data_IF_205625781026
#
_entry.id   IF_205625781026
#
_cell.length_a   1.000
_cell.length_b   1.000
_cell.length_c   1.000
_cell.angle_alpha   90.00
_cell.angle_beta   90.00
_cell.angle_gamma   90.00
#
_symmetry.space_group_name_H-M   'P 1'
#
loop_
_entity.id
_entity.type
_entity.pdbx_description
1 polymer ?
#
# COMPACT_ATOMS: atom_id res chain seq x y z
N UNK A 1 -11.53 8.42 4.36
CA UNK A 1 -10.42 8.80 2.92
C UNK A 1 -10.57 8.60 1.60
N UNK A 2 -9.97 9.17 0.61
CA UNK A 2 -10.56 8.31 -0.97
C UNK A 2 -9.12 7.77 -1.35
N UNK A 3 -9.08 6.56 -2.01
CA UNK A 3 -8.20 6.14 -2.85
C UNK A 3 -8.49 6.17 -4.29
N UNK A 4 -7.19 6.92 -5.12
CA UNK A 4 -7.73 6.78 -6.48
C UNK A 4 -7.14 4.94 -7.01
N UNK A 5 -8.06 4.10 -7.47
CA UNK A 5 -7.66 3.08 -8.09
C UNK A 5 -8.04 3.20 -9.95
N UNK A 6 -7.50 1.81 -10.36
CA UNK A 6 -8.21 1.51 -11.94
C UNK A 6 -9.36 0.96 -12.08
N UNK A 7 -9.84 0.75 -12.37
CA UNK A 7 -11.44 0.22 -12.42
C UNK A 7 -11.32 -1.16 -13.61
N UNK A 8 -11.21 -2.32 -13.46
CA UNK A 8 -11.02 -3.37 -14.13
C UNK A 8 -12.35 -4.17 -14.49
N UNK A 9 -13.14 -4.23 -13.82
CA UNK A 9 -14.95 -4.45 -14.00
C UNK A 9 -15.65 -3.46 -13.59
N UNK A 10 -16.38 -2.89 -14.06
CA UNK A 10 -17.33 -1.67 -13.72
C UNK A 10 -18.75 -2.31 -12.89
N UNK A 11 -18.74 -1.29 -11.99
CA UNK A 11 -19.89 -1.40 -11.15
C UNK A 11 -19.48 -0.81 -9.68
N UNK A 12 -20.49 -0.63 -9.10
CA UNK A 12 -19.96 -0.13 -7.79
C UNK A 12 -20.71 -1.07 -6.33
N UNK A 13 -20.16 -1.10 -5.22
CA UNK A 13 -20.25 -1.48 -4.13
C UNK A 13 -19.80 -1.50 -2.69
N UNK A 14 -20.60 -1.51 -1.83
CA UNK A 14 -20.43 -1.47 -0.24
C UNK A 14 -20.09 -2.18 0.33
N UNK A 15 -19.45 -2.10 1.91
CA UNK A 15 -19.24 -3.64 2.22
C UNK A 15 -18.08 -3.76 3.09
N UNK A 16 -17.89 -4.77 4.21
CA UNK A 16 -16.84 -4.63 5.25
C UNK A 16 -15.63 -5.20 4.17
N UNK A 17 -14.36 -4.72 4.38
CA UNK A 17 -13.42 -5.53 3.73
C UNK A 17 -13.04 -7.08 4.64
N UNK A 18 -12.42 -7.69 3.89
CA UNK A 18 -11.98 -9.19 4.56
C UNK A 18 -10.25 -9.07 3.43
N UNK A 19 -9.48 -9.22 4.10
CA UNK A 19 -8.15 -8.78 3.87
C UNK A 19 -7.02 -9.87 3.84
N UNK A 20 -6.61 -10.19 2.55
CA UNK A 20 -5.23 -11.10 2.57
C UNK A 20 -4.06 -10.56 2.51
N UNK A 21 -3.09 -11.04 3.21
CA UNK A 21 -1.53 -9.92 3.43
C UNK A 21 -0.97 -10.74 1.58
N UNK A 22 -1.61 -11.93 1.54
CA UNK A 22 -0.74 -13.00 0.33
C UNK A 22 -1.65 -12.68 -0.32
N UNK A 23 -1.15 -13.28 -1.92
CA UNK A 23 -1.44 -13.04 -3.10
C UNK A 23 -2.39 -14.57 -3.00
N UNK A 24 -3.58 -14.50 -3.62
CA UNK A 24 -5.10 -15.68 -3.43
C UNK A 24 -5.12 -15.81 -4.61
N UNK A 25 -5.61 -17.65 -3.93
CA UNK A 25 -5.67 -18.72 -4.95
C UNK A 25 -7.24 -19.02 -4.52
N UNK A 26 -8.11 -18.70 -6.07
CA UNK A 26 -9.86 -19.20 -5.75
C UNK A 26 -9.38 -20.65 -5.69
N UNK A 27 -8.68 -21.24 -6.60
CA UNK A 27 -8.66 -22.87 -6.25
C UNK A 27 -7.78 -23.49 -4.95
N UNK A 28 -8.87 -23.89 -3.99
CA UNK A 28 -8.15 -24.27 -2.93
C UNK A 28 -8.14 -22.93 -1.80
N UNK A 29 -8.50 -21.75 -2.01
CA UNK A 29 -8.48 -20.82 -1.18
C UNK A 29 -9.97 -20.88 -0.94
N UNK A 30 -11.00 -20.84 -2.01
CA UNK A 30 -12.24 -20.71 -1.51
C UNK A 30 -13.36 -22.36 -1.69
N UNK A 31 -13.64 -22.13 -0.59
CA UNK A 31 -15.26 -22.92 -0.85
C UNK A 31 -16.09 -22.66 -1.74
N UNK A 32 -16.17 -23.56 -3.12
CA UNK A 32 -16.85 -22.80 -4.07
C UNK A 32 -18.41 -23.35 -3.92
N UNK A 33 -18.97 -24.37 -3.13
CA UNK A 33 -20.05 -24.35 -2.42
C UNK A 33 -20.40 -23.81 -1.47
N UNK A 34 -19.86 -22.48 -0.74
CA UNK A 34 -20.23 -22.02 0.64
C UNK A 34 -19.50 -20.30 0.18
N UNK A 35 -18.11 -20.05 -0.45
CA UNK A 35 -17.32 -18.88 -0.44
C UNK A 35 -17.10 -19.22 0.86
N UNK A 36 -16.64 -19.99 1.84
CA UNK A 36 -15.88 -19.68 2.90
C UNK A 36 -13.64 -20.00 2.55
N UNK A 37 -13.47 -19.46 3.14
CA UNK A 37 -11.89 -19.19 2.87
C UNK A 37 -11.32 -20.32 3.31
N UNK A 38 -10.60 -21.42 3.19
CA UNK A 38 -10.31 -22.74 3.88
C UNK A 38 -8.70 -22.26 4.18
N UNK A 39 -7.65 -21.57 3.35
CA UNK A 39 -6.44 -21.91 3.74
C UNK A 39 -5.97 -20.79 4.71
N UNK A 40 -6.93 -20.06 5.94
CA UNK A 40 -5.99 -18.91 6.34
C UNK A 40 -5.97 -17.49 6.43
N UNK A 41 -6.14 -17.78 4.65
CA UNK A 41 -5.52 -16.68 3.76
C UNK A 41 -5.68 -14.71 4.51
N UNK A 42 -6.90 -14.87 5.31
CA UNK A 42 -6.87 -13.63 6.11
C UNK A 42 -7.12 -13.54 7.48
N UNK A 43 -6.02 -14.64 7.99
CA UNK A 43 -5.98 -14.68 9.31
C UNK A 43 -6.92 -15.61 9.97
N UNK A 44 -7.80 -16.02 9.47
CA UNK A 44 -8.69 -16.72 9.86
C UNK A 44 -9.13 -18.05 9.08
N UNK A 45 -9.94 -19.34 9.32
CA UNK A 45 -10.82 -20.11 8.38
C UNK A 45 -12.29 -19.91 8.98
N UNK A 46 -12.60 -20.45 7.40
CA UNK A 46 -14.17 -20.07 7.70
C UNK A 46 -14.92 -18.82 7.49
N UNK A 47 -14.08 -17.60 7.88
CA UNK A 47 -15.01 -16.47 6.74
C UNK A 47 -15.09 -16.54 5.31
N UNK A 48 -16.39 -15.80 5.02
CA UNK A 48 -17.05 -15.92 3.58
C UNK A 48 -16.93 -14.70 2.92
N UNK A 49 -16.98 -14.96 1.75
CA UNK A 49 -16.72 -13.73 0.73
C UNK A 49 -17.90 -13.00 0.49
N UNK A 50 -19.05 -13.58 0.62
CA UNK A 50 -20.41 -12.73 0.30
C UNK A 50 -20.63 -11.59 1.25
N UNK A 51 -20.78 -10.85 0.79
CA UNK A 51 -21.02 -9.37 0.87
C UNK A 51 -19.90 -8.88 1.31
N UNK A 52 -18.69 -8.90 1.12
CA UNK A 52 -17.14 -8.37 1.47
C UNK A 52 -16.55 -7.84 0.38
N UNK A 53 -15.91 -6.78 0.95
CA UNK A 53 -15.17 -6.20 -0.53
C UNK A 53 -13.34 -7.11 0.15
N UNK A 54 -13.28 -7.83 -1.07
CA UNK A 54 -12.19 -8.92 -0.88
C UNK A 54 -11.11 -8.06 -1.22
N UNK A 55 -9.83 -7.76 -0.20
CA UNK A 55 -8.80 -7.26 -0.70
C UNK A 55 -7.84 -7.71 -1.06
N UNK A 56 -6.91 -8.17 -2.06
CA UNK A 56 -5.44 -9.06 -1.66
C UNK A 56 -4.45 -8.47 -2.66
N UNK A 57 -3.09 -8.76 -2.42
CA UNK A 57 -2.34 -8.41 -3.49
C UNK A 57 -2.44 -8.06 -4.58
N UNK A 58 -2.82 -9.82 -5.36
CA UNK A 58 -2.74 -10.17 -6.68
C UNK A 58 -3.59 -11.39 -6.39
N UNK A 59 -3.78 -12.04 -7.72
CA UNK A 59 -4.24 -13.21 -8.08
C UNK A 59 -2.92 -14.15 -7.97
N UNK A 60 -3.40 -15.41 -7.82
CA UNK A 60 -2.20 -16.97 -7.87
C UNK A 60 -2.64 -18.10 -8.68
N UNK A 61 -2.09 -18.60 -9.13
CA UNK A 61 -2.28 -20.22 -9.31
C UNK A 61 -3.02 -20.29 -10.55
N UNK A 62 -4.48 -21.39 -10.97
CA UNK A 62 -5.08 -22.12 -12.31
C UNK A 62 -5.84 -21.36 -12.96
N UNK A 63 -5.93 -20.99 -14.21
CA UNK A 63 -6.97 -20.39 -14.70
C UNK A 63 -8.05 -21.29 -14.47
N UNK A 64 -8.36 -22.33 -14.03
CA UNK A 64 -9.80 -23.05 -13.52
C UNK A 64 -10.23 -21.67 -11.57
N UNK A 65 -9.30 -20.67 -11.13
CA UNK A 65 -9.76 -20.14 -10.64
C UNK A 65 -10.64 -18.73 -11.27
N UNK A 66 -11.07 -18.74 -12.58
CA UNK A 66 -11.74 -17.74 -13.12
C UNK A 66 -13.42 -18.73 -12.88
N UNK A 67 -13.35 -19.69 -12.74
CA UNK A 67 -14.51 -20.50 -13.01
C UNK A 67 -15.27 -20.63 -11.55
N UNK A 68 -14.15 -20.87 -10.46
CA UNK A 68 -14.42 -20.95 -9.58
C UNK A 68 -14.86 -19.38 -8.36
N UNK A 69 -14.43 -18.85 -9.26
CA UNK A 69 -14.78 -17.55 -8.62
C UNK A 69 -15.91 -17.03 -9.52
N UNK A 70 -16.76 -16.96 -10.74
CA UNK A 70 -17.81 -17.26 -11.53
C UNK A 70 -18.99 -17.98 -10.91
N UNK A 71 -18.24 -19.60 -10.41
CA UNK A 71 -19.39 -20.48 -9.83
C UNK A 71 -19.72 -19.21 -8.50
N UNK A 72 -18.84 -18.55 -7.75
CA UNK A 72 -19.40 -18.31 -6.23
C UNK A 72 -20.24 -17.00 -6.57
N UNK A 73 -19.78 -15.91 -7.62
CA UNK A 73 -20.85 -15.23 -8.15
C UNK A 73 -22.08 -15.48 -8.54
N UNK A 74 -22.41 -16.67 -8.90
CA UNK A 74 -23.43 -16.90 -9.48
C UNK A 74 -24.29 -17.67 -8.41
N UNK A 75 -23.71 -18.26 -7.43
CA UNK A 75 -24.45 -18.90 -6.26
C UNK A 75 -25.07 -17.54 -5.34
N UNK A 76 -23.96 -16.65 -5.69
CA UNK A 76 -24.11 -15.62 -4.45
C UNK A 76 -23.47 -15.48 -2.95
N UNK A 77 -22.66 -16.42 -3.32
CA UNK A 77 -21.18 -16.70 -2.31
C UNK A 77 -20.31 -15.71 -3.02
N UNK A 78 -20.08 -14.79 -4.06
CA UNK A 78 -18.93 -14.41 -4.24
C UNK A 78 -18.45 -12.69 -3.63
N UNK A 79 -17.89 -12.09 -3.38
CA UNK A 79 -16.79 -10.92 -2.91
C UNK A 79 -18.05 -10.00 -3.46
N UNK A 80 -18.66 -8.65 -2.59
CA UNK A 80 -19.32 -7.96 -3.53
C UNK A 80 -18.57 -6.81 -4.22
N UNK A 81 -16.94 -7.00 -3.73
CA UNK A 81 -16.31 -6.45 -5.12
C UNK A 81 -15.12 -6.49 -4.48
N UNK A 82 -14.02 -6.75 -5.63
CA UNK A 82 -12.39 -7.12 -4.90
C UNK A 82 -11.69 -5.45 -5.34
N UNK A 83 -10.39 -5.67 -4.54
CA UNK A 83 -9.48 -4.63 -4.57
C UNK A 83 -8.36 -5.48 -4.72
N UNK A 84 -7.16 -5.01 -5.82
CA UNK A 84 -6.28 -5.73 -5.70
C UNK A 84 -5.15 -4.57 -5.69
N UNK A 85 -3.70 -4.71 -5.35
CA UNK A 85 -2.46 -4.14 -5.79
C UNK A 85 -2.10 -3.89 -7.30
N UNK A 86 -2.27 -5.49 -7.90
CA UNK A 86 -2.16 -5.66 -8.99
C UNK A 86 -3.52 -6.46 -9.83
N UNK A 87 -4.28 -6.35 -10.44
CA UNK A 87 -4.98 -7.43 -11.46
C UNK A 87 -4.20 -8.58 -11.91
N UNK A 88 -4.83 -9.30 -11.90
CA UNK A 88 -4.11 -10.61 -12.31
C UNK A 88 -5.59 -11.13 -13.42
N UNK A 89 -4.75 -11.83 -14.40
CA UNK A 89 -5.82 -12.40 -16.09
C UNK A 89 -7.04 -13.48 -15.42
N UNK A 90 -6.48 -14.16 -14.61
CA UNK A 90 -7.71 -14.87 -14.17
C UNK A 90 -8.82 -14.46 -13.52
N UNK A 91 -8.05 -13.56 -12.36
CA UNK A 91 -8.92 -13.22 -11.23
C UNK A 91 -9.87 -12.09 -12.15
N UNK A 92 -9.69 -11.09 -12.88
CA UNK A 92 -10.21 -10.13 -13.52
C UNK A 92 -11.11 -11.02 -14.81
N UNK A 93 -10.82 -11.84 -15.78
CA UNK A 93 -11.81 -12.81 -16.07
C UNK A 93 -12.82 -13.21 -15.13
N UNK A 94 -12.86 -14.26 -13.69
CA UNK A 94 -13.74 -14.68 -13.09
C UNK A 94 -14.84 -13.49 -12.50
N UNK A 95 -14.12 -12.22 -12.03
CA UNK A 95 -14.70 -11.20 -11.99
C UNK A 95 -15.64 -10.64 -13.20
N UNK A 96 -15.57 -10.49 -14.30
CA UNK A 96 -15.92 -9.86 -15.54
C UNK A 96 -17.21 -10.94 -15.45
N UNK A 97 -17.29 -12.33 -15.56
CA UNK A 97 -18.27 -13.64 -15.85
C UNK A 97 -19.05 -13.37 -14.89
N UNK A 98 -18.76 -13.15 -13.77
CA UNK A 98 -19.61 -13.11 -12.61
C UNK A 98 -20.14 -11.79 -11.74
N UNK A 99 -19.93 -10.60 -13.18
CA UNK A 99 -19.99 -9.12 -12.74
C UNK A 99 -19.61 -8.55 -11.15
N UNK A 100 -18.60 -8.87 -10.82
CA UNK A 100 -18.00 -8.59 -9.35
C UNK A 100 -17.54 -7.07 -9.72
N UNK A 101 -17.65 -6.22 -9.20
CA UNK A 101 -16.54 -4.86 -9.40
C UNK A 101 -15.23 -5.08 -8.95
N UNK A 102 -14.79 -4.66 -9.92
CA UNK A 102 -12.88 -5.00 -9.22
C UNK A 102 -12.27 -3.36 -9.91
N UNK A 103 -11.03 -3.70 -8.74
CA UNK A 103 -10.19 -2.38 -8.93
C UNK A 103 -8.69 -2.81 -8.71
N UNK A 104 -7.32 -2.15 -9.27
CA UNK A 104 -6.76 -2.49 -8.87
C UNK A 104 -5.55 -1.19 -8.84
N UNK A 105 -4.14 -1.16 -8.74
CA UNK A 105 -3.28 0.03 -7.92
C UNK A 105 -3.60 0.38 -6.51
N UNK A 106 -4.32 -0.34 -5.91
CA UNK A 106 -4.47 -0.19 -4.41
C UNK A 106 -3.30 -1.09 -3.94
N UNK A 107 -2.89 0.31 -2.94
CA UNK A 107 -1.31 -0.84 -1.76
C UNK A 107 -2.95 -1.84 -0.78
N UNK A 108 -3.05 -2.78 -0.66
CA UNK A 108 -3.78 -3.26 0.72
C UNK A 108 -3.27 -3.63 1.30
N UNK A 109 -1.57 -3.14 1.72
CA UNK A 109 -1.38 -3.38 3.23
C UNK A 109 -1.58 -2.39 4.13
N UNK A 110 -2.17 -1.53 3.80
CA UNK A 110 -2.71 -0.33 4.89
C UNK A 110 -4.30 -0.96 4.95
N UNK A 111 -5.06 -1.65 4.12
CA UNK A 111 -6.41 -2.02 4.90
C UNK A 111 -6.42 -3.29 5.74
N UNK A 112 -7.18 -3.21 6.53
CA UNK A 112 -7.64 -4.43 7.50
C UNK A 112 -8.93 -4.86 7.55
N UNK A 113 -9.01 -6.13 7.89
CA UNK A 113 -10.15 -6.86 7.78
C UNK A 113 -10.98 -5.93 8.69
N UNK A 114 -12.49 -6.03 8.04
CA UNK A 114 -13.30 -5.25 8.88
C UNK A 114 -13.60 -3.52 8.50
N UNK A 115 -12.85 -3.06 7.78
CA UNK A 115 -12.82 -1.86 7.65
C UNK A 115 -13.77 -1.29 6.31
N UNK A 116 -14.81 -0.71 6.97
CA UNK A 116 -16.15 -0.02 6.11
C UNK A 116 -15.49 0.40 4.65
N UNK A 117 -15.74 -0.06 3.43
CA UNK A 117 -15.28 0.37 2.45
C UNK A 117 -16.23 0.41 1.25
N UNK A 118 -16.26 1.90 0.47
CA UNK A 118 -16.94 1.48 -0.94
C UNK A 118 -16.03 1.64 -2.04
N UNK A 119 -16.25 0.40 -3.14
CA UNK A 119 -15.58 0.46 -4.34
C UNK A 119 -16.59 1.17 -5.51
N UNK A 120 -16.07 2.27 -6.29
CA UNK A 120 -16.50 2.51 -7.42
C UNK A 120 -15.77 2.42 -8.12
N UNK A 121 -15.91 1.30 -9.13
CA UNK A 121 -14.37 0.92 -10.42
C UNK A 121 -14.78 1.48 -11.61
N UNK A 122 -16.15 2.13 -11.72
CA UNK A 122 -16.54 3.21 -12.67
C UNK A 122 -15.70 4.66 -12.80
N UNK A 123 -15.70 5.17 -11.20
CA UNK A 123 -14.77 6.14 -11.12
C UNK A 123 -13.53 5.55 -10.52
N UNK A 124 -12.98 4.55 -10.73
CA UNK A 124 -11.44 4.65 -10.07
C UNK A 124 -11.80 4.77 -9.01
N UNK A 125 -12.39 4.77 -7.93
CA UNK A 125 -12.21 5.16 -6.40
C UNK A 125 -12.27 4.24 -5.35
N UNK A 126 -11.48 4.09 -4.57
CA UNK A 126 -12.28 3.41 -3.36
C UNK A 126 -12.50 4.17 -2.12
N UNK A 127 -13.54 4.14 -1.49
CA UNK A 127 -13.51 5.11 0.09
C UNK A 127 -13.28 4.36 1.11
N UNK A 128 -12.68 4.45 2.20
CA UNK A 128 -12.93 4.09 3.62
C UNK A 128 -13.57 5.40 4.58
N UNK A 129 -14.38 4.97 4.74
CA UNK A 129 -15.45 6.65 5.75
C UNK A 129 -15.10 6.84 7.08
N UNK A 130 -14.61 5.91 7.61
CA UNK A 130 -14.30 5.92 8.85
C UNK A 130 -12.48 6.08 9.22
N UNK A 131 -12.39 6.39 8.39
CA UNK A 131 -10.37 6.29 7.90
C UNK A 131 -9.83 7.87 7.45
N UNK A 132 -9.36 8.37 8.57
CA UNK A 132 -8.61 10.03 7.82
C UNK A 132 -7.25 9.51 7.32
N UNK A 133 -7.35 10.11 6.11
CA UNK A 133 -6.05 10.00 4.75
C UNK A 133 -5.03 11.31 5.58
N UNK A 134 -4.11 11.12 5.34
CA UNK A 134 -2.75 12.11 5.31
C UNK A 134 -1.57 11.41 4.04
N UNK A 135 -1.84 12.94 3.33
CA UNK A 135 -0.68 12.76 2.52
C UNK A 135 0.69 12.74 2.53
N UNK A 136 1.40 12.19 2.59
CA UNK A 136 3.11 12.59 3.37
C UNK A 136 4.00 11.92 1.66
N UNK A 137 5.28 12.76 2.05
CA UNK A 137 6.60 12.20 1.10
C UNK A 137 7.32 11.18 1.84
N UNK A 138 7.72 10.77 1.13
CA UNK A 138 8.88 9.76 1.75
C UNK A 138 10.18 10.02 0.24
N UNK A 139 11.65 10.76 0.90
CA UNK A 139 12.51 10.50 0.40
C UNK A 139 13.89 9.77 0.54
N UNK A 140 13.91 8.13 -0.21
CA UNK A 140 15.20 7.98 0.12
C UNK A 140 16.46 8.49 -0.63
N UNK A 141 17.42 8.58 0.18
CA UNK A 141 18.95 9.13 -0.03
C UNK A 141 19.31 8.34 -0.24
N UNK A 142 20.28 8.29 -1.35
CA UNK A 142 21.54 6.75 -2.14
C UNK A 142 22.53 8.03 -2.19
N UNK A 143 23.55 7.05 -1.22
CA UNK A 143 24.87 7.64 -1.68
C UNK A 143 25.76 6.19 -1.91
N UNK A 144 26.24 5.92 -2.97
CA UNK A 144 27.50 4.39 -3.00
C UNK A 144 26.64 3.13 -2.44
N UNK A 145 25.55 3.44 -3.17
CA UNK A 145 24.51 2.01 -2.70
C UNK A 145 24.22 2.20 -0.93
N UNK A 146 24.30 2.82 -0.13
CA UNK A 146 24.14 3.16 1.03
C UNK A 146 22.71 4.08 0.46
N UNK A 147 21.78 3.89 1.86
CA UNK A 147 20.38 4.47 2.04
C UNK A 147 20.67 5.52 3.71
N UNK A 148 20.16 6.81 3.42
CA UNK A 148 20.14 7.53 5.01
C UNK A 148 18.57 6.82 5.92
N UNK A 149 18.94 6.76 6.65
CA UNK A 149 17.75 6.54 7.90
C UNK A 149 18.48 7.75 8.85
N UNK A 150 17.57 8.28 9.31
CA UNK A 150 16.90 8.81 10.60
C UNK A 150 16.70 8.53 11.85
N UNK A 151 16.73 9.11 12.83
CA UNK A 151 16.26 8.66 14.00
C UNK A 151 15.72 9.95 14.63
N UNK A 152 14.31 10.12 14.53
CA UNK A 152 12.92 10.71 14.86
C UNK A 152 12.79 11.15 15.94
N UNK A 153 12.93 12.35 16.68
CA UNK A 153 13.13 12.90 18.25
C UNK A 153 11.84 13.29 19.22
N UNK A 154 12.05 12.84 20.02
CA UNK A 154 10.93 13.06 21.14
C UNK A 154 10.02 14.30 20.72
N UNK A 155 10.16 15.47 19.93
CA UNK A 155 9.65 16.34 19.98
C UNK A 155 8.20 16.18 18.68
N UNK A 156 8.57 15.28 17.86
CA UNK A 156 7.67 14.92 16.50
C UNK A 156 6.17 14.45 17.11
N UNK A 157 5.38 14.86 16.58
CA UNK A 157 4.17 14.13 16.77
C UNK A 157 3.49 12.85 16.64
N UNK A 158 4.33 11.91 15.87
CA UNK A 158 4.70 10.69 15.58
C UNK A 158 5.09 9.81 15.30
N UNK A 159 5.34 8.71 15.71
CA UNK A 159 6.75 7.69 15.72
C UNK A 159 7.67 7.85 16.14
N UNK A 160 8.07 8.42 17.15
CA UNK A 160 9.39 9.11 18.42
C UNK A 160 10.32 7.98 18.22
N UNK A 161 11.37 8.14 18.39
CA UNK A 161 12.41 7.71 18.21
C UNK A 161 12.55 6.70 17.40
N UNK A 162 11.92 6.27 16.43
CA UNK A 162 11.67 4.80 15.27
C UNK A 162 12.48 6.10 14.61
N UNK A 163 13.50 5.14 13.40
CA UNK A 163 13.92 4.67 12.55
C UNK A 163 12.95 5.41 11.13
N UNK A 164 13.34 6.37 10.49
CA UNK A 164 12.52 7.06 9.49
C UNK A 164 13.28 7.17 8.08
N UNK A 165 13.22 6.95 7.07
CA UNK A 165 13.61 8.33 6.01
C UNK A 165 13.27 9.41 6.19
N UNK A 166 13.59 10.29 5.46
CA UNK A 166 13.47 11.69 5.26
C UNK A 166 11.74 11.88 4.73
N UNK A 167 11.11 12.84 5.49
CA UNK A 167 9.38 12.47 5.00
C UNK A 167 8.86 14.05 5.85
N UNK A 168 7.90 14.43 4.85
CA UNK A 168 6.96 15.35 5.22
C UNK A 168 5.46 15.28 4.52
N UNK A 169 4.88 16.60 5.22
CA UNK A 169 3.47 16.14 4.62
C UNK A 169 2.85 16.71 3.58
N UNK A 170 1.99 17.02 2.81
CA UNK A 170 1.97 17.41 1.62
C UNK A 170 0.19 18.26 2.03
N UNK A 171 0.99 19.54 1.85
CA UNK A 171 -0.68 20.27 1.97
C UNK A 171 -1.62 20.30 0.87
N UNK A 172 -2.30 20.45 0.90
CA UNK A 172 -3.32 21.01 -0.26
C UNK A 172 -3.34 20.48 -1.35
N UNK A 173 -2.58 20.89 -2.62
CA UNK A 173 -2.59 20.49 -3.47
C UNK A 173 -1.03 20.60 -4.24
N UNK A 174 -0.21 20.67 -3.52
CA UNK A 174 1.28 20.38 -3.42
C UNK A 174 1.99 19.35 -4.03
N UNK A 175 2.68 19.83 -5.08
CA UNK A 175 3.58 19.00 -6.09
C UNK A 175 4.34 17.83 -4.82
N UNK A 176 4.06 16.42 -4.92
CA UNK A 176 4.43 15.54 -3.90
C UNK A 176 6.37 15.75 -4.15
N UNK A 177 6.71 16.10 -5.38
CA UNK A 177 7.78 15.59 -5.69
C UNK A 177 8.86 17.22 -5.26
N UNK A 178 8.19 18.09 -5.09
CA UNK A 178 8.59 19.84 -4.98
C UNK A 178 8.48 19.26 -3.33
N UNK A 179 7.87 18.97 -2.55
CA UNK A 179 7.82 18.57 -1.06
C UNK A 179 8.90 17.91 -0.67
N UNK A 180 9.34 16.91 -1.60
CA UNK A 180 10.21 16.01 -1.09
C UNK A 180 11.50 16.41 -1.18
N UNK A 181 11.70 17.46 -1.95
CA UNK A 181 12.82 18.13 -2.42
C UNK A 181 13.17 19.27 -1.24
N UNK A 182 12.36 19.72 -0.85
CA UNK A 182 11.83 21.10 0.54
C UNK A 182 12.24 20.11 1.62
N UNK A 183 11.66 18.97 2.05
CA UNK A 183 12.02 17.99 3.21
C UNK A 183 13.50 17.96 3.15
N UNK A 184 13.87 16.99 1.82
CA UNK A 184 15.41 16.59 2.07
C UNK A 184 16.63 18.01 2.33
N UNK A 185 15.88 19.03 1.87
CA UNK A 185 16.83 20.60 2.45
C UNK A 185 16.70 20.84 3.80
N UNK A 186 15.92 20.91 4.31
CA UNK A 186 14.85 21.18 5.44
C UNK A 186 15.74 20.20 6.57
N UNK A 187 15.45 18.69 6.55
CA UNK A 187 16.15 17.98 7.43
C UNK A 187 17.37 17.50 7.53
N UNK A 188 18.42 17.95 6.20
CA UNK A 188 19.47 17.24 5.95
C UNK A 188 20.46 18.53 5.83
N UNK A 189 19.94 19.69 5.14
CA UNK A 189 20.92 20.59 4.56
C UNK A 189 21.16 20.06 3.23
N UNK A 190 20.93 18.81 2.74
CA UNK A 190 21.65 18.44 1.45
C UNK A 190 20.61 19.00 0.36
N UNK A 191 21.66 19.92 -0.73
CA UNK A 191 20.83 20.84 -1.88
C UNK A 191 21.62 19.93 -3.41
N UNK A 192 22.69 19.21 -3.28
CA UNK A 192 23.12 18.14 -4.82
C UNK A 192 22.18 17.27 -4.19
N UNK A 193 20.80 16.96 -5.06
CA UNK A 193 20.53 15.67 -4.71
C UNK A 193 19.67 15.55 -6.34
N UNK A 194 19.63 13.91 -7.26
CA UNK A 194 19.25 14.00 -8.35
C UNK A 194 18.34 12.77 -8.34
N UNK A 195 16.81 13.02 -8.82
CA UNK A 195 15.75 12.03 -8.64
C UNK A 195 16.24 10.97 -9.53
N UNK A 196 16.07 9.93 -9.01
CA UNK A 196 16.22 8.49 -9.88
C UNK A 196 15.20 7.57 -10.01
N UNK A 197 13.99 7.57 -9.20
CA UNK A 197 12.61 6.87 -9.31
C UNK A 197 11.93 6.79 -8.24
N UNK A 198 10.53 7.15 -9.23
CA UNK A 198 8.84 7.30 -8.07
C UNK A 198 8.72 5.99 -7.86
N UNK A 199 7.40 5.37 -6.77
CA UNK A 199 6.76 4.31 -6.73
C UNK A 199 5.38 4.90 -7.07
N UNK A 200 4.65 3.72 -6.67
CA UNK A 200 2.99 3.93 -6.67
C UNK A 200 2.97 4.32 -4.79
N UNK A 201 2.04 4.99 -4.49
CA UNK A 201 2.22 5.17 -3.52
C UNK A 201 1.63 4.07 -1.71
N UNK A 202 2.74 4.17 -0.87
CA UNK A 202 2.22 2.64 -0.08
C UNK A 202 1.00 3.37 1.28
N UNK A 203 0.30 2.79 1.66
CA UNK A 203 -0.54 2.98 2.52
C UNK A 203 -0.12 2.32 4.00
N UNK A 204 0.40 3.08 4.97
CA UNK A 204 1.02 3.20 5.99
C UNK A 204 -0.36 3.46 6.89
N UNK A 205 -0.45 2.55 7.65
CA UNK A 205 -1.46 2.78 9.02
C UNK A 205 -1.10 3.15 10.39
N UNK A 206 -1.87 3.78 10.75
CA UNK A 206 -1.60 4.31 12.36
C UNK A 206 -3.36 4.05 13.08
N UNK A 207 -3.39 3.40 14.17
CA UNK A 207 -5.26 3.06 14.36
C UNK A 207 -5.66 3.82 12.97
N UNK A 208 -6.83 4.55 13.11
CA UNK A 208 -7.55 5.52 12.02
C UNK A 208 -7.44 6.00 11.48
N UNK A 209 -5.73 5.85 11.55
CA UNK A 209 -5.02 7.20 10.03
C UNK A 209 -4.34 6.08 9.17
N UNK A 210 -4.64 6.39 7.70
CA UNK A 210 -3.61 6.16 7.27
C UNK A 210 -2.96 6.84 6.16
N UNK A 211 -1.19 6.84 5.89
CA UNK A 211 -0.66 7.58 5.71
C UNK A 211 -0.53 7.16 4.30
N UNK A 212 -0.88 8.45 3.38
CA UNK A 212 -0.70 7.61 1.45
C UNK A 212 0.55 8.27 1.84
N UNK A 213 2.02 7.18 1.65
CA UNK A 213 3.21 8.01 1.39
C UNK A 213 3.63 7.67 -0.38
N UNK A 214 4.03 8.85 -0.53
CA UNK A 214 4.76 9.02 -1.87
C UNK A 214 6.09 9.02 -2.11
N UNK A 215 6.69 7.57 -2.67
CA UNK A 215 7.77 7.36 -2.19
C UNK A 215 8.98 8.38 -3.50
N UNK A 216 9.97 8.34 -2.95
CA UNK A 216 11.09 9.13 -4.14
C UNK A 216 12.17 8.39 -3.60
N UNK A 217 13.11 8.49 -4.74
CA UNK A 217 14.65 7.74 -4.96
C UNK A 217 15.16 8.68 -5.34
N UNK A 218 16.32 9.41 -4.66
CA UNK A 218 17.19 10.35 -4.60
C UNK A 218 19.07 9.83 -4.70
N UNK A 219 19.89 10.09 -5.89
CA UNK A 219 20.95 10.62 -5.50
C UNK A 219 21.61 11.27 -4.47
N UNK A 220 22.45 11.41 -4.33
CA UNK A 220 23.37 12.48 -3.43
C UNK A 220 24.97 11.94 -3.53
N UNK A 221 25.59 13.40 -4.38
CA UNK A 221 27.64 12.86 -3.75
C UNK A 221 27.70 12.99 -2.02
N UNK A 222 27.03 13.59 -1.69
CA UNK A 222 27.37 14.21 -0.17
C UNK A 222 26.85 13.30 0.55
N UNK A 223 27.24 13.03 1.57
CA UNK A 223 27.41 11.81 2.98
C UNK A 223 26.86 13.26 4.53
N UNK A 224 27.56 14.73 4.08
CA UNK A 224 27.41 15.26 5.42
C UNK A 224 25.95 15.75 5.82
N UNK A 225 25.21 15.10 6.64
CA UNK A 225 24.11 15.69 7.29
C UNK A 225 24.17 16.43 8.15
N UNK A 226 23.19 17.67 7.83
CA UNK A 226 22.98 18.38 9.48
C UNK A 226 21.58 18.26 9.35
N UNK A 227 21.20 17.22 10.72
CA UNK A 227 20.19 17.18 10.76
C UNK A 227 19.31 18.67 11.79
N UNK A 228 17.93 18.81 11.64
CA UNK A 228 17.13 19.54 12.21
C UNK A 228 16.82 19.15 13.59
N UNK A 229 15.46 19.57 14.40
CA UNK A 229 15.24 19.36 15.49
C UNK A 229 14.43 18.29 15.25
N UNK A 230 14.08 17.53 14.40
CA UNK A 230 13.03 16.68 13.97
C UNK A 230 13.63 15.15 14.33
N UNK A 231 15.51 15.03 14.01
CA UNK A 231 15.70 13.95 13.95
C UNK A 231 16.93 14.53 15.02
N UNK A 232 17.00 13.34 15.58
CA UNK A 232 18.18 13.18 16.85
C UNK A 232 19.56 12.04 16.28
N UNK A 233 19.91 11.39 15.09
CA UNK A 233 20.66 10.82 14.65
C UNK A 233 20.49 10.06 13.52
N UNK A 234 21.63 9.91 12.75
CA UNK A 234 21.62 9.74 11.10
C UNK A 234 22.42 8.10 10.90
N UNK A 235 22.39 7.57 10.06
CA UNK A 235 23.35 6.45 9.69
C UNK A 235 22.74 6.48 8.36
N UNK A 236 23.99 5.88 7.58
CA UNK A 236 24.08 5.54 5.82
C UNK A 236 24.18 4.22 6.01
N UNK A 237 23.46 3.17 5.84
CA UNK A 237 22.66 1.72 6.13
C UNK A 237 22.78 1.18 4.31
N UNK A 238 23.34 0.07 4.19
CA UNK A 238 22.57 -0.60 3.28
C UNK A 238 21.33 -0.90 3.36
N UNK A 239 20.59 -1.24 2.28
CA UNK A 239 19.20 -1.28 2.45
C UNK A 239 18.66 -2.49 2.89
N UNK A 240 19.82 -3.57 2.86
CA UNK A 240 19.38 -5.14 3.34
C UNK A 240 19.55 -5.36 5.38
N UNK A 241 20.06 -4.04 5.61
CA UNK A 241 20.28 -3.80 6.88
C UNK A 241 19.50 -3.43 7.90
N UNK A 242 17.92 -2.39 6.57
CA UNK A 242 17.41 -1.74 6.98
C UNK A 242 16.31 -2.42 8.47
N UNK A 243 16.34 -4.11 8.77
CA UNK A 243 15.44 -4.81 9.38
C UNK A 243 16.01 -5.06 10.61
N UNK A 244 17.46 -4.73 11.11
CA UNK A 244 18.11 -4.18 12.21
C UNK A 244 17.31 -3.37 13.10
N UNK A 245 16.40 -1.98 12.38
CA UNK A 245 16.25 -0.82 13.40
C UNK A 245 15.12 -1.21 13.63
N UNK A 246 14.79 -0.47 14.46
CA UNK A 246 12.72 -0.44 14.97
C UNK A 246 12.56 0.89 13.78
N UNK A 247 12.01 0.58 12.45
CA UNK A 247 11.27 1.41 12.04
C UNK A 247 9.73 2.44 11.66
N UNK A 248 9.74 3.15 11.13
CA UNK A 248 8.20 3.51 11.22
C UNK A 248 7.32 2.79 10.44
N UNK A 249 6.40 2.46 10.33
CA UNK A 249 5.41 1.37 9.53
C UNK A 249 5.63 1.51 8.14
N UNK A 250 5.91 0.56 7.38
CA UNK A 250 6.49 0.06 6.15
C UNK A 250 7.32 0.73 5.39
N UNK A 251 7.86 1.01 6.50
CA UNK A 251 9.73 1.75 5.52
C UNK A 251 10.31 0.54 5.13
N UNK A 252 10.01 -0.44 5.23
CA UNK A 252 10.81 -1.63 4.45
C UNK A 252 9.92 -1.22 2.91
N UNK A 253 8.63 -1.39 3.04
CA UNK A 253 7.96 -1.60 1.77
C UNK A 253 7.95 -0.09 0.85
N UNK A 254 8.08 0.58 1.36
CA UNK A 254 8.71 1.81 1.11
C UNK A 254 10.18 2.01 0.42
N UNK A 255 10.93 1.38 0.96
CA UNK A 255 12.65 1.46 0.18
C UNK A 255 12.24 0.21 -0.89
N UNK A 256 11.41 -0.70 -0.74
CA UNK A 256 11.45 -1.75 -1.75
C UNK A 256 10.62 -1.32 -3.20
N UNK A 257 9.87 -0.40 -2.94
CA UNK A 257 8.77 0.08 -3.74
C UNK A 257 9.68 1.10 -5.07
N UNK A 258 10.86 1.92 -4.58
CA UNK A 258 11.53 2.58 -5.11
C UNK A 258 13.21 2.23 -5.87
N UNK A 259 13.55 1.32 -5.18
CA UNK A 259 14.09 0.02 -5.77
C UNK A 259 13.92 -0.96 -6.93
N UNK A 260 12.42 -1.37 -6.37
CA UNK A 260 11.95 -2.34 -7.58
C UNK A 260 10.35 -1.58 -8.15
N UNK A 261 10.74 -0.19 -9.10
CA UNK A 261 10.28 0.55 -9.67
C UNK A 261 9.12 -0.37 -10.61
N UNK A 262 7.61 -0.18 -10.40
CA UNK A 262 6.86 -1.25 -11.23
C UNK A 262 6.69 -0.91 -12.30
N UNK A 263 6.86 -2.20 -13.02
CA UNK A 263 7.01 -1.97 -14.55
C UNK A 263 5.34 -1.94 -15.40
#
# INVERSE_FOLDING_TARGET
MRIRARGIVAGRASGHALVSPAPFSFVGGADPATGSILNGATGGTGERLAGRIFAFPTGKGSTVGSYVLYGLGKRGHGPAAIVNRRADAVVAVGATLAGIPMVDRVDVGGLQTDDRMVVDAGRGTVELPDIQGKRVVTAILRNRGRILIVRRSEKVGTFQGKWSAISGHIEGREDPKHRAIVEVREETGLRAITLRGTADPVLARDRTTIYIVHPFLFDTPNRRVRLDWENVEHRWIRPEELDRFETVPRLVDVVAAVFQPSA
#
